data_IF_635814823165
#
_entry.id   IF_635814823165
#
_cell.length_a   1.000
_cell.length_b   1.000
_cell.length_c   1.000
_cell.angle_alpha   90.00
_cell.angle_beta   90.00
_cell.angle_gamma   90.00
#
_symmetry.space_group_name_H-M   'P 1'
#
loop_
_entity.id
_entity.type
_entity.pdbx_description
1 polymer ?
#
# COMPACT_ATOMS: atom_id res chain seq x y z
N UNK A 1 -17.77 8.80 1.27
CA UNK A 1 -17.63 7.72 1.42
C UNK A 1 -15.87 7.23 1.80
N UNK A 2 -15.14 6.35 2.48
CA UNK A 2 -14.04 5.68 2.36
C UNK A 2 -13.75 5.07 0.95
N UNK A 3 -12.31 5.11 0.87
CA UNK A 3 -11.95 4.36 -0.07
C UNK A 3 -10.90 3.42 0.42
N UNK A 4 -10.76 2.81 0.16
CA UNK A 4 -9.34 1.61 0.41
C UNK A 4 -8.21 1.51 -0.74
N UNK A 5 -7.20 1.52 -0.01
CA UNK A 5 -6.20 1.09 -0.83
C UNK A 5 -6.02 -0.46 -0.59
N UNK A 6 -5.35 -0.95 -1.19
CA UNK A 6 -5.38 -2.80 -0.78
C UNK A 6 -4.10 -3.26 -1.91
N UNK A 7 -3.03 -3.76 -1.13
CA UNK A 7 -1.62 -3.95 -1.35
C UNK A 7 -1.43 -5.56 -1.13
N UNK A 8 -1.26 -6.08 -1.96
CA UNK A 8 -0.93 -7.46 -2.07
C UNK A 8 0.51 -7.98 -2.67
N UNK A 9 1.44 -7.81 -1.66
CA UNK A 9 2.87 -7.89 -2.13
C UNK A 9 3.71 -9.39 -1.98
N UNK A 10 4.32 -9.89 -2.53
CA UNK A 10 5.40 -10.26 -2.77
C UNK A 10 6.79 -9.60 -2.46
N UNK A 11 7.55 -9.57 -1.50
CA UNK A 11 8.59 -8.85 -1.34
C UNK A 11 10.21 -9.89 -1.90
N UNK A 12 10.99 -9.42 -2.80
CA UNK A 12 11.38 -9.76 -3.38
C UNK A 12 12.90 -9.22 -3.11
N UNK A 13 12.66 -8.29 -2.38
CA UNK A 13 14.17 -7.48 -1.97
C UNK A 13 14.23 -6.85 -0.58
N UNK A 14 14.29 -7.58 0.47
CA UNK A 14 13.63 -6.84 1.68
C UNK A 14 14.37 -5.49 2.00
N UNK A 15 15.99 -5.46 1.78
CA UNK A 15 17.04 -4.20 2.21
C UNK A 15 15.86 -2.70 1.25
N UNK A 16 15.87 -3.09 -0.07
CA UNK A 16 15.42 -2.29 -0.73
C UNK A 16 14.00 -2.23 -0.38
N UNK A 17 13.21 -2.68 -0.06
CA UNK A 17 11.65 -2.92 0.76
C UNK A 17 11.51 -1.83 1.99
N UNK A 18 12.42 -2.09 2.84
CA UNK A 18 12.34 -1.26 3.77
C UNK A 18 12.82 -0.27 3.56
N UNK A 19 13.64 0.44 3.11
CA UNK A 19 13.87 1.88 2.68
C UNK A 19 12.51 2.74 1.93
N UNK A 20 11.93 1.43 1.00
CA UNK A 20 10.39 2.08 0.91
C UNK A 20 9.56 2.57 2.16
N UNK A 21 9.06 1.41 3.04
CA UNK A 21 8.35 1.12 3.89
C UNK A 21 8.57 2.51 5.13
N UNK A 22 9.98 2.91 4.96
CA UNK A 22 10.39 4.18 5.93
C UNK A 22 10.40 5.36 5.50
N UNK A 23 9.58 5.35 4.34
CA UNK A 23 9.60 7.10 3.55
C UNK A 23 7.32 6.83 3.27
N UNK A 24 7.32 6.06 3.22
CA UNK A 24 6.07 5.70 2.45
C UNK A 24 4.85 6.14 3.53
N UNK A 25 4.80 6.18 4.58
CA UNK A 25 4.21 6.47 5.87
C UNK A 25 3.28 7.69 6.30
N UNK A 26 4.79 8.73 6.00
CA UNK A 26 5.14 10.34 5.83
C UNK A 26 3.97 10.64 4.85
N UNK A 27 3.90 10.32 3.28
CA UNK A 27 3.38 10.51 2.19
C UNK A 27 1.55 10.15 2.60
N UNK A 28 1.75 9.17 3.01
CA UNK A 28 0.10 8.66 3.16
C UNK A 28 -0.68 9.47 3.88
N UNK A 29 -0.02 10.19 5.28
CA UNK A 29 -0.71 10.65 6.12
C UNK A 29 -0.83 12.13 5.53
N UNK A 30 0.18 12.67 4.65
CA UNK A 30 0.21 14.05 4.24
C UNK A 30 -0.97 14.24 3.31
N UNK A 31 -1.60 13.31 2.56
CA UNK A 31 -2.70 13.58 2.14
C UNK A 31 -4.02 12.71 2.72
N UNK A 32 -4.20 12.51 3.85
CA UNK A 32 -4.96 12.19 4.37
C UNK A 32 -5.39 10.54 4.61
N UNK A 33 -4.60 10.00 4.18
CA UNK A 33 -4.66 8.68 4.44
C UNK A 33 -3.87 8.28 5.89
N UNK A 34 -4.52 6.65 5.95
CA UNK A 34 -4.04 6.05 7.70
C UNK A 34 -4.19 4.69 7.20
N UNK A 35 -3.13 4.03 7.93
CA UNK A 35 -2.89 2.46 7.66
C UNK A 35 -4.04 2.10 8.63
N UNK A 36 -4.53 0.46 8.20
CA UNK A 36 -5.61 -0.14 8.98
C UNK A 36 -4.91 -1.31 8.50
N UNK A 37 -4.20 -2.13 8.26
CA UNK A 37 -3.35 -3.25 7.73
C UNK A 37 -2.13 -2.71 7.17
N UNK A 38 -0.57 -3.25 7.99
CA UNK A 38 0.76 -2.71 7.68
C UNK A 38 1.46 -3.79 7.38
N UNK A 39 1.15 -4.75 7.07
CA UNK A 39 2.17 -6.13 6.77
C UNK A 39 2.01 -7.12 8.57
N UNK A 40 0.82 -7.22 8.93
CA UNK A 40 0.67 -7.99 9.79
C UNK A 40 0.56 -9.50 9.33
N UNK A 41 0.60 -10.24 10.52
CA UNK A 41 0.36 -11.65 10.06
C UNK A 41 -0.59 -11.92 9.67
N UNK A 42 -0.30 -13.15 8.45
CA UNK A 42 -1.95 -13.17 8.26
C UNK A 42 -2.09 -15.20 8.51
N UNK A 43 -3.68 -14.78 8.61
CA UNK A 43 -4.38 -16.43 9.12
C UNK A 43 -4.89 -17.28 7.82
N UNK A 44 -4.55 -18.34 7.23
CA UNK A 44 -5.85 -18.00 5.90
C UNK A 44 -6.96 -19.35 6.28
N UNK A 45 -7.64 -18.76 6.50
CA UNK A 45 -9.28 -19.83 6.90
C UNK A 45 -9.56 -20.70 5.19
N UNK A 46 -9.17 -20.49 4.05
CA UNK A 46 -9.59 -20.57 2.46
C UNK A 46 -8.70 -20.37 1.64
N UNK A 47 -8.40 -21.11 1.17
CA UNK A 47 -7.66 -20.75 -0.86
C UNK A 47 -6.30 -20.37 -0.14
N UNK A 48 -5.55 -20.05 -1.10
CA UNK A 48 -4.03 -19.55 -1.08
C UNK A 48 -3.96 -18.45 -1.31
N UNK A 49 -3.86 -17.17 -0.41
CA UNK A 49 -3.34 -15.73 -0.88
C UNK A 49 -2.06 -15.54 -1.39
N UNK A 50 -1.84 -14.77 -2.97
CA UNK A 50 -0.88 -14.77 -3.14
C UNK A 50 -0.45 -13.48 -2.70
N UNK A 51 1.10 -13.63 -2.25
CA UNK A 51 2.13 -12.80 -2.15
C UNK A 51 1.73 -12.86 0.25
N UNK A 52 3.24 -12.10 0.69
CA UNK A 52 3.18 -12.61 1.98
C UNK A 52 2.77 -11.23 2.52
N UNK A 53 2.65 -9.84 2.15
CA UNK A 53 2.34 -8.95 2.57
C UNK A 53 1.21 -7.73 2.07
N UNK A 54 0.16 -8.02 3.24
CA UNK A 54 -1.03 -7.32 2.73
C UNK A 54 -0.78 -5.70 3.55
N UNK A 55 -1.30 -4.94 2.79
CA UNK A 55 -1.42 -3.74 3.25
C UNK A 55 -2.70 -3.35 2.75
N UNK A 56 -2.97 -1.88 3.76
CA UNK A 56 -4.78 -2.02 3.87
C UNK A 56 -4.55 -0.13 4.27
N UNK A 57 -5.10 0.57 3.60
CA UNK A 57 -4.43 2.19 3.63
C UNK A 57 -6.04 2.55 3.38
N UNK A 58 -6.97 3.34 4.23
CA UNK A 58 -8.16 4.04 4.30
C UNK A 58 -8.02 5.60 4.02
N UNK A 59 -8.55 6.31 2.69
CA UNK A 59 -8.70 7.35 2.52
C UNK A 59 -10.34 7.82 2.16
N UNK A 60 -10.72 9.18 2.68
CA UNK A 60 -11.83 9.61 2.78
C UNK A 60 -12.39 9.59 1.47
N UNK A 61 -11.35 9.89 0.24
CA UNK A 61 -12.20 10.70 -0.68
C UNK A 61 -10.92 9.27 -2.15
N UNK A 62 -12.06 8.96 -3.29
CA UNK A 62 -11.20 7.87 -4.24
C UNK A 62 -10.43 9.69 -4.45
N UNK A 63 -10.71 11.07 -4.94
CA UNK A 63 -9.53 11.98 -4.97
C UNK A 63 -8.73 12.09 -4.60
N UNK A 64 -8.76 11.89 -2.87
CA UNK A 64 -7.54 12.10 -2.50
C UNK A 64 -6.61 10.68 -2.82
N UNK A 65 -6.90 9.86 -2.45
CA UNK A 65 -6.37 8.51 -2.92
C UNK A 65 -5.44 8.74 -4.50
N UNK A 66 -6.27 9.25 -5.11
CA UNK A 66 -5.66 9.35 -6.78
C UNK A 66 -4.28 10.42 -6.62
N UNK A 67 -5.00 11.91 -5.51
CA UNK A 67 -3.91 12.71 -5.41
C UNK A 67 -2.01 12.07 -4.60
N UNK A 68 -2.86 11.73 -4.03
CA UNK A 68 -1.62 10.84 -2.92
C UNK A 68 -1.08 9.92 -4.30
N UNK A 69 -1.36 8.85 -4.70
CA UNK A 69 -0.99 8.00 -5.85
C UNK A 69 0.26 9.10 -6.73
N UNK A 70 -0.31 9.82 -7.56
CA UNK A 70 -0.09 10.93 -8.42
C UNK A 70 1.09 11.53 -8.03
N UNK A 71 1.22 11.96 -6.38
CA UNK A 71 1.73 13.09 -5.73
C UNK A 71 3.50 13.28 -5.78
N UNK A 72 4.47 13.93 -6.08
CA UNK A 72 5.58 14.56 -5.94
C UNK A 72 6.36 13.68 -5.22
N UNK A 73 5.75 13.76 -3.75
CA UNK A 73 6.24 12.68 -2.52
C UNK A 73 6.46 11.01 -2.79
N UNK A 74 5.18 10.37 -3.45
CA UNK A 74 5.23 9.31 -3.84
C UNK A 74 5.76 8.73 -5.17
N UNK A 75 5.32 8.94 -5.81
CA UNK A 75 5.93 9.39 -7.45
C UNK A 75 7.26 8.13 -7.27
N UNK A 76 8.54 8.73 -6.84
CA UNK A 76 9.68 7.99 -6.79
C UNK A 76 9.03 6.72 -5.72
N UNK A 77 8.49 6.61 -5.27
CA UNK A 77 8.43 5.71 -4.19
C UNK A 77 7.94 4.19 -4.52
N UNK A 78 7.21 4.79 -5.68
CA UNK A 78 6.88 3.32 -6.87
C UNK A 78 7.80 2.76 -7.12
N UNK A 79 8.38 2.99 -8.01
CA UNK A 79 9.85 2.59 -8.56
C UNK A 79 10.47 1.93 -7.53
N UNK A 80 10.37 2.50 -6.02
CA UNK A 80 11.53 1.83 -5.28
C UNK A 80 10.43 0.49 -4.85
N UNK A 81 9.41 0.90 -4.70
CA UNK A 81 8.23 -0.36 -4.50
C UNK A 81 8.65 -1.45 -4.88
N UNK A 82 8.18 -1.29 -6.71
CA UNK A 82 8.34 -1.92 -7.47
C UNK A 82 10.17 -2.88 -8.16
N UNK A 83 10.65 -2.56 -7.99
CA UNK A 83 11.89 -3.02 -7.85
C UNK A 83 12.19 -4.12 -6.42
N UNK A 84 11.28 -3.90 -5.44
CA UNK A 84 11.99 -4.83 -4.00
C UNK A 84 10.61 -5.51 -4.34
N UNK A 85 9.67 -5.65 -4.74
CA UNK A 85 8.14 -6.53 -4.68
C UNK A 85 7.44 -6.63 -5.94
N UNK A 86 6.80 -7.74 -5.89
CA UNK A 86 5.73 -7.71 -7.09
C UNK A 86 4.45 -8.33 -6.07
N UNK A 87 3.21 -7.97 -7.43
CA UNK A 87 2.18 -8.06 -6.79
C UNK A 87 0.96 -6.83 -7.18
N UNK A 88 -0.34 -6.94 -6.32
CA UNK A 88 -1.42 -5.65 -7.10
C UNK A 88 -1.22 -4.81 -6.21
N UNK A 89 -1.28 -3.66 -6.78
CA UNK A 89 -2.47 -2.38 -5.67
C UNK A 89 -3.53 -1.85 -6.43
N UNK A 90 -4.91 -1.93 -5.85
CA UNK A 90 -5.90 -1.42 -6.04
C UNK A 90 -6.78 -0.49 -5.48
N UNK A 91 -7.99 -0.02 -5.45
CA UNK A 91 -8.39 0.72 -4.94
C UNK A 91 -9.72 0.02 -4.72
N UNK A 92 -10.55 0.02 -3.86
CA UNK A 92 -12.34 -0.32 -3.46
C UNK A 92 -12.71 0.70 -2.92
N UNK A 93 -14.07 0.85 -3.32
CA UNK A 93 -15.10 1.92 -2.45
C UNK A 93 -15.39 0.57 -1.56
N UNK A 94 -15.42 1.96 -0.41
CA UNK A 94 -16.14 0.82 0.95
C UNK A 94 -17.77 1.21 0.70
N UNK A 95 -18.61 0.81 1.39
CA UNK A 95 -19.56 0.35 2.18
C UNK A 95 -20.34 2.29 2.14
#
# INVERSE_FOLDING_TARGET
>A
MAVYLIGQLEITDVDTFRRYSEQVAATVQQYGGRYLVRGGSIETLEGALSGSRLVVVEFDSKESAKRWYSSKEYVPLIKLRQSASEGDVVLVDGV
#
